data_IF_309991968729
#
_entry.id   IF_309991968729
#
_cell.length_a   1.000
_cell.length_b   1.000
_cell.length_c   1.000
_cell.angle_alpha   90.00
_cell.angle_beta   90.00
_cell.angle_gamma   90.00
#
_symmetry.space_group_name_H-M   'P 1'
#
loop_
_entity.id
_entity.type
_entity.pdbx_description
1 polymer ?
#
# COMPACT_ATOMS: atom_id res chain seq x y z
N UNK A 1 -19.61 15.15 -6.42
CA UNK A 1 -20.52 14.25 -6.25
C UNK A 1 -19.85 13.59 -5.23
N UNK A 2 -20.96 13.26 -4.12
CA UNK A 2 -20.28 12.31 -2.97
C UNK A 2 -20.70 11.17 -3.22
N UNK A 3 -19.50 10.41 -3.06
CA UNK A 3 -20.01 9.19 -3.27
C UNK A 3 -20.67 8.46 -1.90
N UNK A 4 -21.97 7.89 -1.79
CA UNK A 4 -22.36 7.05 -0.67
C UNK A 4 -21.84 5.45 -0.79
N UNK A 5 -21.04 5.32 -0.07
CA UNK A 5 -21.08 3.61 -0.05
C UNK A 5 -21.86 2.45 -0.45
N UNK A 6 -21.86 1.35 -1.16
CA UNK A 6 -22.91 0.70 -1.89
C UNK A 6 -23.26 -0.01 -0.56
N UNK A 7 -22.88 -0.62 0.62
CA UNK A 7 -22.82 -1.22 1.91
C UNK A 7 -22.28 -0.92 2.73
N UNK A 8 -22.05 -1.57 3.92
CA UNK A 8 -21.07 -1.07 5.49
C UNK A 8 -20.66 -2.50 5.53
N UNK A 9 -19.89 -2.89 4.64
CA UNK A 9 -19.10 -4.13 4.80
C UNK A 9 -18.35 -4.42 6.02
N UNK A 10 -18.40 -3.28 6.71
CA UNK A 10 -17.56 -3.41 8.42
C UNK A 10 -18.52 -4.00 9.66
N UNK A 11 -19.67 -3.88 9.57
CA UNK A 11 -20.96 -3.64 10.34
C UNK A 11 -21.58 -5.16 9.82
N UNK A 12 -21.32 -5.91 8.22
CA UNK A 12 -22.33 -6.87 7.87
C UNK A 12 -21.39 -8.08 7.89
N UNK A 13 -19.96 -7.91 7.78
CA UNK A 13 -18.98 -8.69 8.10
C UNK A 13 -18.04 -9.08 9.44
N UNK A 14 -18.28 -8.46 10.32
CA UNK A 14 -17.48 -8.01 11.71
C UNK A 14 -16.27 -9.18 12.12
N UNK A 15 -16.43 -10.63 11.62
CA UNK A 15 -15.49 -11.54 11.91
C UNK A 15 -14.47 -11.74 10.76
N UNK A 16 -14.61 -11.43 9.56
CA UNK A 16 -13.49 -11.05 8.56
C UNK A 16 -12.84 -9.87 8.63
N UNK A 17 -13.87 -8.77 9.02
CA UNK A 17 -13.07 -7.83 9.24
C UNK A 17 -12.20 -7.35 10.33
N UNK A 18 -12.46 -8.51 11.47
CA UNK A 18 -11.41 -8.47 12.47
C UNK A 18 -10.20 -9.15 11.83
N UNK A 19 -10.14 -9.90 11.59
CA UNK A 19 -9.26 -11.08 10.75
C UNK A 19 -8.12 -9.84 10.19
N UNK A 20 -9.21 -9.54 8.95
CA UNK A 20 -8.15 -8.75 8.14
C UNK A 20 -7.84 -7.11 9.03
N UNK A 21 -8.77 -7.03 9.71
CA UNK A 21 -7.09 -5.81 10.62
C UNK A 21 -6.54 -6.06 11.52
N UNK A 22 -6.58 -7.69 11.96
CA UNK A 22 -5.58 -8.04 13.13
C UNK A 22 -3.94 -8.56 11.71
N UNK A 23 -4.60 -8.91 10.74
CA UNK A 23 -3.80 -8.81 9.38
C UNK A 23 -2.54 -7.69 9.32
N UNK A 24 -3.75 -6.62 8.82
CA UNK A 24 -2.81 -5.28 8.96
C UNK A 24 -2.08 -4.67 9.70
N UNK A 25 -2.55 -5.14 11.33
CA UNK A 25 -1.92 -4.28 11.81
C UNK A 25 -0.39 -5.08 12.15
N UNK A 26 -0.25 -6.38 11.78
CA UNK A 26 0.99 -7.26 11.90
C UNK A 26 1.47 -6.86 10.85
N UNK A 27 1.36 -6.78 9.49
CA UNK A 27 2.17 -6.45 8.61
C UNK A 27 2.46 -4.89 8.33
N UNK A 28 2.13 -3.83 9.04
CA UNK A 28 2.23 -2.79 9.16
C UNK A 28 3.26 -2.65 10.14
N UNK A 29 3.28 -3.59 11.45
CA UNK A 29 4.04 -3.89 12.48
C UNK A 29 5.61 -4.68 11.93
N UNK A 30 6.14 -4.72 10.82
CA UNK A 30 6.95 -5.35 10.13
C UNK A 30 8.36 -5.01 10.18
N UNK A 31 9.35 -5.65 11.09
CA UNK A 31 10.73 -4.85 10.61
C UNK A 31 11.38 -4.18 9.39
N UNK A 32 10.51 -4.18 8.32
CA UNK A 32 10.41 -3.19 6.86
C UNK A 32 10.64 -1.77 7.16
N UNK A 33 10.16 -1.13 8.32
CA UNK A 33 10.11 -0.13 8.65
C UNK A 33 8.85 0.68 8.13
N UNK A 34 8.15 1.65 9.02
CA UNK A 34 7.06 2.47 8.68
C UNK A 34 7.03 3.17 7.08
N UNK A 35 8.35 4.15 6.97
CA UNK A 35 8.40 5.07 6.21
C UNK A 35 8.19 3.95 4.78
N UNK A 36 8.87 3.18 4.49
CA UNK A 36 9.22 2.29 3.22
C UNK A 36 8.20 1.48 3.56
N UNK A 37 7.40 0.91 4.22
CA UNK A 37 5.50 0.21 4.37
C UNK A 37 4.64 1.43 4.01
N UNK A 38 4.43 2.33 4.17
CA UNK A 38 3.63 3.59 3.58
C UNK A 38 3.87 3.82 2.34
N UNK A 39 5.01 3.97 1.75
CA UNK A 39 5.53 3.91 0.38
C UNK A 39 5.03 3.07 -0.64
N UNK A 40 4.91 1.86 -0.15
CA UNK A 40 4.50 0.60 -0.95
C UNK A 40 2.91 0.69 -0.83
N UNK A 41 2.54 0.68 0.70
CA UNK A 41 0.66 0.97 0.44
C UNK A 41 -0.05 2.20 -0.44
N UNK A 42 1.03 3.39 -0.04
CA UNK A 42 0.11 4.52 -1.09
C UNK A 42 0.56 3.80 -2.42
N UNK A 43 1.54 3.21 -3.11
CA UNK A 43 1.84 3.09 -4.10
C UNK A 43 0.78 1.95 -4.93
N UNK A 44 0.62 0.84 -4.02
CA UNK A 44 -0.39 0.19 -4.47
C UNK A 44 -1.51 0.66 -4.44
N UNK A 45 -2.33 1.36 -3.86
CA UNK A 45 -3.41 2.43 -4.21
C UNK A 45 -3.06 3.21 -5.01
N UNK A 46 -2.66 3.63 -5.68
CA UNK A 46 -2.66 4.25 -6.21
C UNK A 46 -2.86 3.76 -7.87
N UNK A 47 -2.29 2.71 -7.96
CA UNK A 47 -2.01 2.03 -8.94
C UNK A 47 -4.14 0.95 -8.98
N UNK A 48 -4.33 0.67 -7.98
CA UNK A 48 -5.61 0.41 -7.78
C UNK A 48 -6.99 1.14 -8.01
N UNK A 49 -6.34 2.60 -7.82
CA UNK A 49 -7.12 3.44 -7.65
C UNK A 49 -8.10 3.83 -6.54
N UNK A 50 -7.70 3.83 -5.27
CA UNK A 50 -8.71 3.45 -4.23
C UNK A 50 -7.74 4.97 -3.48
N UNK A 51 -9.26 6.09 -3.61
CA UNK A 51 -9.16 7.14 -3.33
C UNK A 51 -9.02 7.15 -2.18
N UNK A 52 -9.58 6.58 -0.94
CA UNK A 52 -9.82 6.34 0.02
C UNK A 52 -7.76 6.26 0.96
N UNK A 53 -7.62 4.94 0.42
CA UNK A 53 -6.66 4.30 0.71
C UNK A 53 -5.08 5.61 0.58
N UNK A 54 -5.66 5.83 -0.51
CA UNK A 54 -4.34 6.89 -1.07
C UNK A 54 -4.70 8.40 0.03
N UNK A 55 -5.70 8.41 0.15
CA UNK A 55 -5.77 10.02 1.39
C UNK A 55 -4.94 8.83 2.52
N UNK A 56 -5.54 8.42 3.05
CA UNK A 56 -5.14 7.73 4.39
C UNK A 56 -3.28 7.41 4.53
N UNK A 57 -2.72 6.71 3.07
CA UNK A 57 -1.86 6.84 3.34
C UNK A 57 -0.78 8.12 3.00
N UNK A 58 -1.06 8.97 2.12
CA UNK A 58 -0.39 9.98 2.09
C UNK A 58 -0.61 10.90 3.67
N UNK A 59 -1.20 11.13 4.21
CA UNK A 59 -1.72 11.69 5.83
C UNK A 59 -0.59 10.51 6.73
N UNK A 60 -0.36 9.37 6.58
CA UNK A 60 0.46 8.71 7.52
C UNK A 60 1.88 8.88 7.04
N UNK A 61 2.47 8.97 5.93
CA UNK A 61 3.48 9.87 5.42
C UNK A 61 3.68 11.10 5.58
N UNK A 62 2.64 12.13 5.76
CA UNK A 62 3.10 13.52 6.36
C UNK A 62 3.06 13.66 7.90
N UNK A 63 2.48 12.38 8.60
CA UNK A 63 2.82 12.40 10.26
C UNK A 63 3.74 12.07 10.28
N UNK A 64 4.78 11.17 9.76
CA UNK A 64 6.07 10.93 9.55
C UNK A 64 7.21 12.10 9.17
N UNK A 65 6.53 13.13 8.89
CA UNK A 65 7.82 13.99 8.74
C UNK A 65 8.53 13.93 7.12
N UNK A 66 8.04 13.14 6.71
CA UNK A 66 8.49 13.00 4.75
C UNK A 66 7.85 13.82 4.25
N UNK A 67 8.57 14.69 3.50
CA UNK A 67 8.72 15.59 2.60
C UNK A 67 7.44 15.71 1.54
N UNK A 68 6.22 16.28 1.98
CA UNK A 68 4.88 16.54 0.91
C UNK A 68 5.27 16.38 -0.58
N UNK A 69 6.75 16.76 -1.50
CA UNK A 69 6.76 16.82 -2.50
C UNK A 69 7.51 15.24 -3.03
N UNK A 70 8.26 14.15 -1.68
CA UNK A 70 8.52 13.06 -1.86
C UNK A 70 7.02 12.29 -2.10
N UNK A 71 6.11 12.29 -1.29
CA UNK A 71 5.03 11.92 -1.26
C UNK A 71 4.15 11.93 -2.39
N UNK A 72 4.30 13.42 -3.05
CA UNK A 72 3.77 13.54 -4.34
C UNK A 72 4.38 13.03 -5.65
N UNK A 73 5.70 12.69 -5.62
CA UNK A 73 6.71 11.86 -6.63
C UNK A 73 6.33 10.17 -6.90
N UNK A 74 5.17 9.77 -5.69
CA UNK A 74 5.70 8.19 -5.40
C UNK A 74 4.89 7.42 -7.06
N UNK A 75 4.17 8.12 -7.50
CA UNK A 75 3.47 7.58 -8.57
C UNK A 75 4.34 7.57 -10.19
N UNK A 76 5.84 8.66 -9.70
CA UNK A 76 6.61 8.61 -10.82
C UNK A 76 7.90 7.79 -9.66
N UNK A 77 8.28 7.74 -9.01
CA UNK A 77 9.25 7.33 -8.40
C UNK A 77 10.44 6.74 -9.11
N UNK A 78 10.56 6.12 -10.48
CA UNK A 78 11.61 5.56 -10.74
C UNK A 78 12.63 6.88 -11.82
N UNK A 79 12.05 8.31 -11.89
CA UNK A 79 12.46 9.47 -12.11
C UNK A 79 12.70 10.51 -11.09
N UNK A 80 12.09 10.25 -9.98
CA UNK A 80 11.87 11.26 -8.78
C UNK A 80 13.66 10.60 -7.86
N UNK A 81 14.56 11.60 -8.01
CA UNK A 81 15.64 11.32 -6.72
C UNK A 81 15.56 10.76 -5.55
N UNK A 82 14.42 10.92 -5.13
CA UNK A 82 14.20 10.99 -3.40
C UNK A 82 13.95 9.61 -2.59
N UNK A 83 14.11 8.81 -3.71
CA UNK A 83 13.89 7.51 -3.27
C UNK A 83 15.58 6.28 -3.82
N UNK A 84 15.87 5.56 -1.68
CA UNK A 84 17.04 5.24 -2.12
C UNK A 84 16.81 3.72 -2.36
N UNK A 85 18.03 3.05 -2.68
CA UNK A 85 17.65 1.94 -3.36
C UNK A 85 17.28 0.76 -3.08
N UNK A 86 17.36 0.35 -1.68
CA UNK A 86 15.97 -0.24 -1.08
C UNK A 86 14.63 0.04 -0.93
N UNK A 87 14.42 1.70 -0.97
CA UNK A 87 12.61 2.04 -1.37
C UNK A 87 12.34 1.60 -3.15
N UNK A 88 13.03 1.82 -4.04
CA UNK A 88 13.33 1.43 -5.63
C UNK A 88 12.73 -0.25 -5.63
N UNK A 89 13.75 -0.73 -5.23
CA UNK A 89 13.46 -2.29 -5.23
C UNK A 89 12.36 -2.63 -4.79
N UNK A 90 11.44 -2.18 -3.38
CA UNK A 90 10.13 -2.54 -2.75
C UNK A 90 9.18 -2.01 -3.97
N UNK A 91 9.19 -0.81 -4.27
CA UNK A 91 8.24 -0.01 -5.19
C UNK A 91 8.50 -0.65 -6.45
N UNK A 92 9.28 -1.01 -6.69
CA UNK A 92 9.60 -2.02 -8.58
C UNK A 92 8.68 -3.37 -8.28
N UNK A 93 9.18 -4.31 -6.71
CA UNK A 93 7.93 -5.58 -6.60
C UNK A 93 7.07 -4.87 -6.54
N UNK A 94 6.18 -4.00 -5.82
CA UNK A 94 4.47 -4.29 -5.41
C UNK A 94 4.07 -3.81 -6.52
N UNK A 95 4.90 -3.04 -7.61
CA UNK A 95 4.31 -2.31 -9.16
C UNK A 95 4.04 -3.99 -10.13
N UNK A 96 5.19 -4.91 -10.00
CA UNK A 96 5.35 -6.08 -10.51
C UNK A 96 4.35 -7.08 -10.18
N UNK A 97 4.28 -7.43 -8.73
CA UNK A 97 2.89 -8.68 -8.24
C UNK A 97 1.52 -7.75 -8.43
N UNK A 98 1.42 -6.37 -8.22
CA UNK A 98 -0.04 -6.28 -8.34
C UNK A 98 -0.40 -5.76 -9.59
N UNK A 99 0.65 -5.84 -10.64
CA UNK A 99 0.13 -6.17 -11.93
C UNK A 99 -0.47 -7.22 -12.49
N UNK A 100 -0.63 -8.94 -11.20
CA UNK A 100 -1.04 -10.39 -11.54
C UNK A 100 -2.31 -10.00 -11.50
N UNK A 101 -3.02 -10.76 -13.04
CA UNK A 101 -2.82 -11.55 -13.38
C UNK A 101 -2.11 -11.09 -15.41
N UNK A 102 -2.34 -10.35 -15.14
CA UNK A 102 -1.82 -9.27 -16.30
C UNK A 102 -0.58 -9.53 -16.88
N UNK A 103 0.59 -9.51 -15.98
CA UNK A 103 2.02 -9.87 -15.77
C UNK A 103 2.31 -10.86 -14.81
N UNK A 104 3.28 -11.66 -15.14
CA UNK A 104 3.91 -12.28 -13.97
C UNK A 104 5.25 -11.48 -13.56
N UNK A 105 5.30 -11.37 -12.09
CA UNK A 105 6.91 -10.69 -11.68
C UNK A 105 8.17 -11.53 -12.37
N UNK A 106 9.24 -10.81 -12.76
CA UNK A 106 10.19 -11.49 -13.57
C UNK A 106 11.34 -12.21 -12.45
N UNK A 107 12.24 -13.32 -12.51
CA UNK A 107 13.11 -13.28 -11.92
C UNK A 107 13.70 -12.05 -11.41
N UNK A 108 14.15 -11.19 -12.50
CA UNK A 108 14.64 -10.25 -12.98
C UNK A 108 14.48 -9.65 -11.40
N UNK A 109 13.26 -8.94 -11.35
CA UNK A 109 12.80 -8.50 -10.69
C UNK A 109 12.78 -8.62 -8.87
N UNK A 110 12.82 -10.13 -8.99
CA UNK A 110 13.22 -10.49 -7.33
C UNK A 110 14.19 -11.02 -6.92
N UNK A 111 15.07 -10.89 -8.00
CA UNK A 111 16.42 -10.58 -8.13
C UNK A 111 17.45 -9.51 -7.38
N UNK A 112 16.51 -8.71 -7.88
CA UNK A 112 16.63 -6.90 -7.50
C UNK A 112 15.76 -6.97 -6.06
N UNK A 113 15.13 -7.12 -6.23
CA UNK A 113 14.47 -7.42 -4.22
C UNK A 113 15.13 -8.11 -3.06
N UNK A 114 15.78 -9.42 -3.60
CA UNK A 114 16.55 -10.14 -2.95
C UNK A 114 18.41 -9.59 -2.93
N UNK A 115 18.63 -8.67 -3.54
CA UNK A 115 20.06 -7.47 -3.44
C UNK A 115 19.86 -6.39 -2.20
N UNK A 116 18.76 -6.34 -1.72
CA UNK A 116 18.11 -5.16 -0.72
C UNK A 116 17.44 -5.90 0.28
N UNK A 117 16.91 -7.30 0.30
CA UNK A 117 16.03 -7.96 2.00
C UNK A 117 16.19 -9.29 1.59
N UNK A 118 16.39 -9.67 2.99
CA UNK A 118 16.30 -11.15 3.46
C UNK A 118 14.94 -11.52 2.99
N UNK A 119 15.33 -13.12 2.66
CA UNK A 119 13.43 -13.91 2.26
C UNK A 119 12.59 -13.55 3.29
N UNK A 120 12.63 -12.92 4.57
CA UNK A 120 11.91 -12.86 5.88
C UNK A 120 11.14 -11.96 5.77
N UNK A 121 12.35 -10.63 4.99
CA UNK A 121 11.45 -9.19 4.89
C UNK A 121 10.33 -9.05 3.45
N UNK A 122 11.27 -9.73 2.84
CA UNK A 122 10.56 -10.40 1.41
C UNK A 122 9.12 -10.99 1.66
N UNK A 123 8.81 -11.99 2.72
CA UNK A 123 7.45 -12.17 3.03
C UNK A 123 6.29 -11.14 3.50
N UNK A 124 7.27 -10.64 4.45
CA UNK A 124 6.45 -9.53 5.01
C UNK A 124 6.03 -7.97 3.91
N UNK A 125 7.00 -8.16 3.23
CA UNK A 125 6.30 -7.22 1.93
C UNK A 125 5.31 -7.63 1.08
N UNK A 126 5.17 -9.10 0.70
CA UNK A 126 4.04 -9.69 0.27
C UNK A 126 2.94 -9.63 0.95
N UNK A 127 3.11 -9.73 2.13
CA UNK A 127 2.06 -9.42 3.41
C UNK A 127 1.44 -8.15 3.50
N UNK A 128 1.99 -6.95 3.84
CA UNK A 128 1.81 -5.71 3.47
C UNK A 128 1.26 -5.22 1.83
N UNK A 129 1.78 -5.91 0.66
CA UNK A 129 1.06 -5.62 -0.60
C UNK A 129 -0.55 -6.79 -0.87
N UNK A 130 -0.44 -7.51 -0.15
CA UNK A 130 -1.34 -8.64 -0.11
C UNK A 130 -2.60 -7.83 0.35
N UNK A 131 -2.14 -7.18 1.88
CA UNK A 131 -2.93 -6.74 2.57
C UNK A 131 -3.83 -5.03 1.94
N UNK A 132 -3.03 -4.84 1.43
CA UNK A 132 -3.54 -3.25 0.82
C UNK A 132 -3.89 -3.32 -0.14
N UNK A 133 -3.55 -4.43 -1.29
CA UNK A 133 -4.56 -5.20 -2.25
C UNK A 133 -5.93 -5.73 -1.78
N UNK A 134 -6.24 -5.50 -0.99
CA UNK A 134 -7.42 -6.57 -0.34
C UNK A 134 -8.32 -5.53 0.35
N UNK A 135 -7.28 -4.11 0.64
CA UNK A 135 -8.42 -3.06 1.18
C UNK A 135 -9.19 -2.35 0.21
N UNK A 136 -7.69 -2.24 -0.83
CA UNK A 136 -8.49 -1.52 -1.97
C UNK A 136 -9.54 -2.11 -2.86
N UNK A 137 -9.54 -3.37 -2.91
CA UNK A 137 -10.38 -3.93 -3.48
C UNK A 137 -11.87 -3.97 -2.52
N UNK A 138 -12.25 -3.41 -1.26
CA UNK A 138 -13.60 -3.53 -0.61
C UNK A 138 -13.64 -2.28 -0.54
N UNK A 139 -12.76 -1.23 -0.49
CA UNK A 139 -13.29 -0.11 -0.34
C UNK A 139 -13.71 0.71 -1.98
N UNK A 140 -12.64 0.30 -3.25
CA UNK A 140 -13.34 0.70 -4.45
C UNK A 140 -14.59 0.08 -5.23
N UNK A 141 -14.63 -1.45 -4.58
CA UNK A 141 -15.84 -1.94 -5.04
C UNK A 141 -16.97 -1.53 -4.11
N UNK A 142 -16.72 -1.09 -2.67
CA UNK A 142 -18.16 -0.94 -2.35
C UNK A 142 -18.11 0.68 -2.31
N UNK A 143 -17.13 1.64 -2.66
CA UNK A 143 -17.43 3.25 -3.05
C UNK A 143 -17.32 3.61 -1.20
N UNK A 144 -15.96 2.91 -0.61
CA UNK A 144 -16.03 3.44 0.35
C UNK A 144 -15.85 5.49 0.37
N UNK A 145 -16.39 6.02 0.93
CA UNK A 145 -16.44 8.02 0.78
C UNK A 145 -14.85 8.12 0.92
N UNK A 146 -13.81 8.80 0.80
CA UNK A 146 -13.41 9.82 1.27
C UNK A 146 -13.51 10.42 2.13
N UNK A 147 -12.89 10.97 3.44
CA UNK A 147 -13.47 11.81 4.60
C UNK A 147 -13.05 12.98 4.18
N UNK A 148 -13.89 14.24 4.81
CA UNK A 148 -13.52 15.30 4.37
C UNK A 148 -12.09 16.05 5.45
N UNK A 149 -12.04 15.17 6.79
CA UNK A 149 -10.81 15.45 7.59
C UNK A 149 -9.73 14.26 7.26
N UNK A 150 -8.79 14.01 6.68
CA UNK A 150 -8.21 12.80 6.97
C UNK A 150 -8.48 11.99 8.07
N UNK A 151 -8.42 10.45 7.85
CA UNK A 151 -8.45 9.46 8.49
C UNK A 151 -6.30 9.53 9.53
N UNK A 152 -6.80 9.64 10.35
CA UNK A 152 -5.98 9.59 11.84
C UNK A 152 -5.69 8.32 12.21
N UNK A 153 -4.88 7.34 11.91
CA UNK A 153 -4.68 6.19 12.32
C UNK A 153 -3.85 6.27 13.88
#
# INVERSE_FOLDING_TARGET
MTHTARIDYNTLAPKAMKALLTLSMTANSSPLGKRLTDLVLLRVSQINGCAFCIDMHWADLIKQDVNPRHVNAVSGWREAPFFNARERAALNWAEAVTAIPQRDPSDADFAELKAHFSDAEIADLGFVIGTITFWNLLNVSFRTPVPEVPYSA
#
